data_IF_857507840238
#
_entry.id   IF_857507840238
#
_cell.length_a   1.000
_cell.length_b   1.000
_cell.length_c   1.000
_cell.angle_alpha   90.00
_cell.angle_beta   90.00
_cell.angle_gamma   90.00
#
_symmetry.space_group_name_H-M   'P 1'
#
loop_
_entity.id
_entity.type
_entity.pdbx_description
1 polymer ?
#
# COMPACT_ATOMS: atom_id res chain seq x y z
N UNK A 1 39.43 -22.06 35.51
CA UNK A 1 38.98 -21.26 34.51
C UNK A 1 38.28 -21.73 33.65
N UNK A 2 37.06 -20.54 34.00
CA UNK A 2 35.47 -21.44 33.44
C UNK A 2 35.35 -21.14 31.78
N UNK A 3 35.09 -22.19 31.23
CA UNK A 3 34.03 -22.39 30.01
C UNK A 3 32.24 -22.21 29.86
N UNK A 4 31.77 -20.81 30.18
CA UNK A 4 30.48 -20.50 29.02
C UNK A 4 30.44 -20.24 28.37
N UNK A 5 29.97 -20.63 26.68
CA UNK A 5 29.37 -20.17 25.84
C UNK A 5 28.11 -21.18 25.68
N UNK A 6 26.97 -20.21 26.01
CA UNK A 6 26.22 -20.43 25.03
C UNK A 6 25.09 -19.42 24.50
N UNK A 7 24.91 -19.65 23.31
CA UNK A 7 24.57 -18.09 22.51
C UNK A 7 23.00 -18.27 22.72
N UNK A 8 22.87 -17.18 22.71
CA UNK A 8 21.91 -15.55 22.35
C UNK A 8 20.57 -16.49 22.18
N UNK A 9 19.54 -16.61 22.96
CA UNK A 9 18.31 -16.88 22.67
C UNK A 9 17.18 -15.84 21.49
N UNK A 10 17.21 -16.18 20.45
CA UNK A 10 16.98 -15.26 19.68
C UNK A 10 15.51 -15.66 19.49
N UNK A 11 14.36 -14.81 20.38
CA UNK A 11 12.78 -15.17 20.45
C UNK A 11 12.50 -15.14 18.74
N UNK A 12 12.63 -16.13 18.21
CA UNK A 12 11.87 -15.59 16.79
C UNK A 12 10.16 -15.61 16.90
N UNK A 13 9.69 -14.28 16.76
CA UNK A 13 8.83 -14.10 16.96
C UNK A 13 7.78 -14.44 15.81
N UNK A 14 6.98 -15.38 16.03
CA UNK A 14 6.04 -15.96 15.01
C UNK A 14 5.51 -15.37 14.25
N UNK A 15 5.29 -14.93 12.94
CA UNK A 15 4.32 -13.81 12.05
C UNK A 15 3.31 -14.72 11.73
N UNK A 16 2.07 -14.51 11.96
CA UNK A 16 1.19 -15.09 11.53
C UNK A 16 0.67 -14.47 10.07
N UNK A 17 1.09 -15.06 9.24
CA UNK A 17 0.43 -14.98 7.78
C UNK A 17 -0.53 -15.38 7.56
N UNK A 18 -1.61 -14.16 7.48
CA UNK A 18 -2.97 -14.15 7.26
C UNK A 18 -2.60 -13.90 5.10
N UNK A 19 -2.64 -15.42 4.88
CA UNK A 19 -3.33 -15.15 2.82
C UNK A 19 -4.78 -15.15 3.22
N UNK A 20 -5.01 -13.50 3.28
CA UNK A 20 -6.65 -13.46 3.08
C UNK A 20 -6.66 -13.32 0.97
N UNK A 21 -7.13 -13.90 1.01
CA UNK A 21 -7.62 -14.26 -0.36
C UNK A 21 -8.55 -12.78 -1.10
N UNK A 22 -7.30 -12.13 -1.03
CA UNK A 22 -8.04 -10.55 -1.43
C UNK A 22 -8.38 -10.60 -2.45
N UNK A 23 -10.05 -10.09 -2.20
CA UNK A 23 -10.68 -10.31 -3.23
C UNK A 23 -10.23 -8.69 -4.08
N UNK A 24 -10.59 -8.46 -5.47
CA UNK A 24 -10.13 -7.38 -5.97
C UNK A 24 -11.59 -6.56 -6.15
N UNK A 25 -11.71 -5.36 -5.37
CA UNK A 25 -12.98 -4.14 -5.37
C UNK A 25 -13.52 -4.05 -6.71
N UNK A 26 -14.61 -4.58 -7.74
CA UNK A 26 -15.18 -3.60 -8.66
C UNK A 26 -14.88 -2.53 -8.72
N UNK A 27 -14.39 -0.97 -9.97
CA UNK A 27 -14.54 0.20 -9.81
C UNK A 27 -15.55 0.29 -9.50
N UNK A 28 -15.89 1.58 -8.69
CA UNK A 28 -17.08 2.24 -8.23
C UNK A 28 -17.22 3.84 -9.15
N UNK A 29 -18.31 3.95 -9.34
CA UNK A 29 -18.49 5.62 -9.65
C UNK A 29 -17.54 6.10 -10.48
N UNK A 30 -17.26 7.13 -10.65
CA UNK A 30 -15.99 7.71 -11.32
C UNK A 30 -14.75 6.91 -11.86
N UNK A 31 -14.47 6.29 -10.86
CA UNK A 31 -12.82 4.85 -10.81
C UNK A 31 -12.88 4.42 -11.71
N UNK A 32 -11.87 4.64 -12.91
CA UNK A 32 -12.29 3.01 -13.53
C UNK A 32 -10.94 2.88 -13.31
N UNK A 33 -9.91 3.48 -14.13
CA UNK A 33 -8.39 3.53 -13.83
C UNK A 33 -7.49 3.21 -12.38
N UNK A 34 -6.47 2.72 -12.42
CA UNK A 34 -5.87 3.15 -11.51
C UNK A 34 -5.18 4.27 -11.38
N UNK A 35 -5.03 5.40 -11.89
CA UNK A 35 -4.17 6.22 -12.03
C UNK A 35 -5.85 7.43 -11.75
N UNK A 36 -6.72 6.92 -11.80
CA UNK A 36 -8.45 8.02 -11.25
C UNK A 36 -8.17 7.35 -9.46
N UNK A 37 -7.95 6.39 -9.12
CA UNK A 37 -7.87 6.14 -7.84
C UNK A 37 -6.74 6.68 -7.30
N UNK A 38 -5.20 6.97 -7.66
CA UNK A 38 -4.09 7.21 -7.53
C UNK A 38 -4.90 8.69 -7.25
N UNK A 39 -4.87 9.45 -8.13
CA UNK A 39 -5.22 10.87 -8.08
C UNK A 39 -6.61 11.64 -7.08
N UNK A 40 -7.51 10.22 -7.16
CA UNK A 40 -8.18 10.30 -5.42
C UNK A 40 -7.94 10.91 -4.25
N UNK A 41 -6.88 9.60 -4.19
CA UNK A 41 -6.65 9.51 -2.78
C UNK A 41 -5.66 10.48 -2.44
N UNK A 42 -4.67 11.56 -3.39
CA UNK A 42 -3.82 12.81 -3.54
C UNK A 42 -2.85 12.35 -2.79
N UNK A 43 -1.76 13.40 -2.13
CA UNK A 43 -0.56 13.12 -1.30
C UNK A 43 0.50 12.57 -2.71
N UNK A 44 0.24 12.90 -3.15
CA UNK A 44 1.66 13.05 -4.51
C UNK A 44 1.50 11.39 -4.81
N UNK A 45 0.40 10.60 -4.28
CA UNK A 45 0.47 9.34 -5.14
C UNK A 45 0.21 9.10 -6.75
N UNK A 46 -0.54 10.12 -7.39
CA UNK A 46 -0.40 10.73 -8.67
C UNK A 46 1.06 10.23 -9.39
N UNK A 47 1.94 10.99 -8.81
CA UNK A 47 3.55 10.27 -9.48
C UNK A 47 3.53 8.81 -9.47
N UNK A 48 2.80 7.94 -9.00
CA UNK A 48 3.30 6.59 -9.20
C UNK A 48 2.27 5.64 -10.22
N UNK A 49 1.49 6.41 -10.54
CA UNK A 49 0.36 5.79 -11.31
C UNK A 49 1.02 5.09 -12.38
N UNK A 50 1.71 6.11 -13.20
CA UNK A 50 2.67 4.90 -14.76
C UNK A 50 3.02 3.60 -14.05
N UNK A 51 3.33 3.47 -12.66
CA UNK A 51 3.63 2.10 -12.48
C UNK A 51 2.54 0.78 -12.18
N UNK A 52 1.38 1.08 -12.44
CA UNK A 52 -0.09 0.62 -12.05
C UNK A 52 -0.92 0.72 -13.33
N UNK A 53 -0.11 -0.20 -14.32
CA UNK A 53 -1.07 -0.78 -15.54
C UNK A 53 -2.91 -0.75 -15.68
N UNK A 54 -2.76 -1.83 -14.46
CA UNK A 54 -4.09 -2.40 -14.38
C UNK A 54 -5.02 -2.07 -13.06
N UNK A 55 -6.09 -2.21 -12.71
CA UNK A 55 -6.66 -2.34 -11.67
C UNK A 55 -6.18 -3.41 -11.06
N UNK A 56 -6.54 -4.68 -11.14
CA UNK A 56 -6.17 -5.81 -10.66
C UNK A 56 -4.75 -6.01 -9.91
N UNK A 57 -3.65 -5.00 -11.02
CA UNK A 57 -2.12 -5.07 -10.50
C UNK A 57 -2.17 -3.84 -9.33
N UNK A 58 -2.95 -2.91 -9.16
CA UNK A 58 -3.05 -2.25 -7.87
C UNK A 58 -3.67 -2.80 -6.66
N UNK A 59 -4.49 -3.43 -6.95
CA UNK A 59 -4.92 -4.33 -5.92
C UNK A 59 -4.11 -5.37 -5.39
N UNK A 60 -3.57 -5.85 -5.96
CA UNK A 60 -2.55 -7.73 -5.87
C UNK A 60 -1.44 -7.60 -5.33
N UNK A 61 -1.19 -6.29 -5.98
CA UNK A 61 0.46 -5.63 -5.41
C UNK A 61 1.05 -5.73 -4.70
N UNK A 62 2.10 -6.38 -3.65
CA UNK A 62 2.75 -6.58 -2.40
C UNK A 62 3.73 -5.25 -1.87
N UNK A 63 3.47 -4.83 -0.54
CA UNK A 63 3.94 -3.77 -0.32
C UNK A 63 6.00 -4.58 -0.76
N UNK A 64 6.08 -5.49 -0.47
CA UNK A 64 7.50 -5.56 -1.17
C UNK A 64 7.51 -5.40 -2.40
N UNK A 65 6.88 -5.49 -3.57
CA UNK A 65 6.94 -5.54 -4.98
C UNK A 65 7.20 -3.82 -4.97
N UNK A 66 5.73 -2.74 -4.62
CA UNK A 66 5.95 -1.93 -4.18
C UNK A 66 7.54 -1.19 -3.99
N UNK A 67 8.06 -1.68 -2.69
CA UNK A 67 9.24 -1.07 -2.49
C UNK A 67 10.26 -1.52 -4.03
N UNK A 68 10.62 -2.78 -4.08
CA UNK A 68 11.42 -3.21 -4.79
C UNK A 68 11.14 -2.53 -6.07
N UNK A 69 10.56 -3.20 -6.69
CA UNK A 69 10.61 -3.00 -8.32
C UNK A 69 9.94 -1.56 -8.38
N UNK A 70 8.98 -0.71 -8.12
CA UNK A 70 8.65 0.14 -8.40
C UNK A 70 8.97 1.94 -7.32
N UNK A 71 9.96 1.49 -6.62
CA UNK A 71 10.73 2.60 -5.33
C UNK A 71 9.79 3.21 -5.23
N UNK A 72 8.43 2.73 -4.46
CA UNK A 72 7.67 4.43 -3.68
C UNK A 72 8.15 4.00 -2.31
N UNK A 73 8.15 5.25 -1.66
CA UNK A 73 8.63 5.74 -0.32
C UNK A 73 7.45 5.36 0.61
N UNK A 74 8.14 4.85 1.88
CA UNK A 74 7.26 3.84 3.04
C UNK A 74 5.82 4.80 3.00
N UNK A 75 6.50 6.10 3.37
CA UNK A 75 4.49 7.19 3.35
C UNK A 75 3.37 6.57 2.39
N UNK A 76 3.91 6.91 1.27
CA UNK A 76 2.95 6.57 0.35
C UNK A 76 2.74 5.47 -0.08
N UNK A 77 3.99 4.06 -0.27
CA UNK A 77 3.26 2.66 0.06
C UNK A 77 1.96 2.68 1.19
N UNK A 78 2.26 2.95 2.98
CA UNK A 78 1.11 2.64 3.86
C UNK A 78 0.23 3.09 3.09
N UNK A 79 0.46 4.40 3.07
CA UNK A 79 -1.16 5.08 2.37
C UNK A 79 -1.96 4.57 1.19
N UNK A 80 -1.27 3.84 0.55
CA UNK A 80 -1.86 3.54 -1.01
C UNK A 80 -2.81 2.00 -0.39
N UNK A 81 -2.03 1.28 0.63
CA UNK A 81 -2.53 -0.17 1.34
C UNK A 81 -3.79 0.11 2.08
N UNK A 82 -3.52 1.57 3.42
CA UNK A 82 -4.28 1.49 4.29
C UNK A 82 -5.84 2.00 3.15
N UNK A 83 -5.59 2.78 2.23
CA UNK A 83 -6.99 3.18 0.99
C UNK A 83 -7.30 1.87 0.45
N UNK A 84 -6.69 1.15 -0.56
CA UNK A 84 -7.49 0.29 -0.80
C UNK A 84 -7.72 -1.01 0.25
N UNK A 85 -7.57 -1.07 1.51
CA UNK A 85 -8.61 -1.76 2.38
C UNK A 85 -9.71 -0.98 2.46
N UNK A 86 -9.29 0.59 2.92
CA UNK A 86 -10.64 0.87 3.04
C UNK A 86 -11.56 1.30 2.55
N UNK A 87 -11.25 1.19 0.70
CA UNK A 87 -12.20 0.78 -0.49
C UNK A 87 -13.13 -0.05 -0.56
N UNK A 88 -12.05 -1.54 -0.09
CA UNK A 88 -12.80 -2.90 0.43
C UNK A 88 -13.62 -2.54 1.38
N UNK A 89 -13.51 -1.91 2.30
CA UNK A 89 -14.87 -2.12 3.12
C UNK A 89 -15.94 -0.83 2.92
N UNK A 90 -15.67 -0.23 1.65
CA UNK A 90 -17.18 -0.33 0.81
C UNK A 90 -16.78 1.43 1.49
N UNK A 91 -16.02 2.07 1.58
CA UNK A 91 -15.67 3.77 2.51
C UNK A 91 -15.67 4.94 0.89
N UNK A 92 -16.47 5.49 1.02
CA UNK A 92 -16.47 6.60 -0.24
C UNK A 92 -15.14 7.51 -0.06
N UNK A 93 -14.68 7.54 -1.27
CA UNK A 93 -12.90 7.49 -1.49
C UNK A 93 -13.15 9.42 -1.26
N UNK A 94 -12.66 10.00 -0.51
CA UNK A 94 -12.90 11.58 0.15
C UNK A 94 -10.79 12.01 -0.21
N UNK A 95 -11.35 13.02 -1.70
CA UNK A 95 -9.96 14.14 -1.73
C UNK A 95 -9.26 14.77 -1.02
N UNK A 96 -8.61 14.30 0.28
CA UNK A 96 -8.02 15.20 1.09
C UNK A 96 -6.93 16.23 0.23
N UNK A 97 -7.77 16.68 -0.78
CA UNK A 97 -6.72 17.72 -1.51
C UNK A 97 -6.00 18.42 -0.54
N UNK A 98 -4.62 18.51 -0.74
CA UNK A 98 -3.56 19.20 -0.18
C UNK A 98 -3.76 20.67 -0.51
N UNK A 99 -3.87 21.19 0.69
CA UNK A 99 -3.66 22.79 0.56
C UNK A 99 -2.84 23.34 -0.40
N UNK A 100 -3.36 23.51 -1.38
CA UNK A 100 -2.07 24.38 -2.49
C UNK A 100 -1.69 25.77 -1.67
N UNK A 101 -0.21 26.04 -1.27
CA UNK A 101 0.27 26.72 -0.07
C UNK A 101 0.22 27.92 -1.30
N UNK A 102 -0.51 29.01 -1.26
CA UNK A 102 -0.78 30.28 -2.00
C UNK A 102 0.77 31.07 -2.10
N UNK A 103 1.60 31.15 -3.21
CA UNK A 103 2.76 31.52 -3.33
C UNK A 103 1.93 33.23 -3.34
#
# INVERSE_FOLDING_TARGET
MLTAAVRSSITRGARCAHTAASQVPKPRGAIKEPSDFLTAIGRGCDEHASKFETWESLFTTDSRTMRNDFGIPTRQRKYILSWREMYRQGRDLKSISESKKKK
#
